data_IF_259190324207
#
_entry.id   IF_259190324207
#
_cell.length_a   1.000
_cell.length_b   1.000
_cell.length_c   1.000
_cell.angle_alpha   90.00
_cell.angle_beta   90.00
_cell.angle_gamma   90.00
#
_symmetry.space_group_name_H-M   'P 1'
#
loop_
_entity.id
_entity.type
_entity.pdbx_description
1 polymer ?
#
# COMPACT_ATOMS: atom_id res chain seq x y z
N UNK A 1 24.53 5.27 7.93
CA UNK A 1 24.36 3.81 7.39
C UNK A 1 22.91 3.49 8.15
N UNK A 2 21.94 3.12 7.71
CA UNK A 2 20.73 2.23 8.22
C UNK A 2 20.53 1.05 8.09
N UNK A 3 20.23 0.09 8.55
CA UNK A 3 20.46 -1.43 8.39
C UNK A 3 19.15 -1.41 7.64
N UNK A 4 19.01 -2.78 6.47
CA UNK A 4 17.68 -3.44 6.07
C UNK A 4 16.55 -3.54 6.37
N UNK A 5 15.30 -3.09 6.28
CA UNK A 5 14.56 -3.52 6.52
C UNK A 5 14.21 -5.18 6.45
N UNK A 6 13.76 -5.81 8.11
CA UNK A 6 13.75 -7.49 8.56
C UNK A 6 12.51 -7.82 7.73
N UNK A 7 12.18 -8.77 6.97
CA UNK A 7 11.13 -9.21 6.49
C UNK A 7 11.54 -10.37 6.11
N UNK A 8 10.47 -11.54 6.94
CA UNK A 8 9.83 -12.68 7.26
C UNK A 8 9.70 -13.59 6.63
N UNK A 9 8.70 -12.93 5.73
CA UNK A 9 7.77 -13.37 5.14
C UNK A 9 7.58 -14.47 4.41
N UNK A 10 8.80 -14.81 3.62
CA UNK A 10 9.17 -16.06 2.98
C UNK A 10 9.55 -17.32 3.85
N UNK A 11 9.76 -17.33 4.94
CA UNK A 11 9.72 -18.52 6.05
C UNK A 11 8.86 -17.99 6.95
N UNK A 12 7.78 -17.59 6.84
CA UNK A 12 6.67 -17.26 7.82
C UNK A 12 5.74 -18.59 8.32
N UNK A 13 6.05 -19.47 7.53
CA UNK A 13 5.92 -20.91 8.04
C UNK A 13 6.01 -21.82 9.07
N UNK A 14 7.83 -21.81 8.92
CA UNK A 14 8.87 -21.95 9.42
C UNK A 14 8.57 -21.62 10.71
N UNK A 15 8.37 -20.04 10.93
CA UNK A 15 8.53 -19.41 12.34
C UNK A 15 6.82 -19.69 12.95
N UNK A 16 5.71 -20.38 11.97
CA UNK A 16 4.17 -20.59 12.91
C UNK A 16 4.99 -22.43 13.39
N UNK A 17 5.27 -23.22 12.30
CA UNK A 17 5.53 -24.17 12.62
C UNK A 17 6.76 -24.40 14.07
N UNK A 18 7.35 -23.54 14.29
CA UNK A 18 8.35 -23.42 15.28
C UNK A 18 7.37 -22.84 16.52
N UNK A 19 6.27 -22.29 16.42
CA UNK A 19 5.54 -21.73 17.56
C UNK A 19 5.18 -20.72 17.75
N UNK A 20 5.88 -20.11 17.01
CA UNK A 20 5.75 -18.19 17.01
C UNK A 20 3.97 -18.42 16.71
N UNK A 21 3.21 -17.33 17.42
CA UNK A 21 1.72 -16.84 17.38
C UNK A 21 1.43 -15.48 17.70
N UNK A 22 2.20 -14.74 17.52
CA UNK A 22 2.14 -12.61 17.47
C UNK A 22 3.73 -13.00 16.34
N UNK A 23 3.36 -11.86 15.33
CA UNK A 23 3.82 -10.85 14.93
C UNK A 23 3.23 -9.52 14.97
N UNK A 24 5.07 -8.96 15.46
CA UNK A 24 4.84 -7.59 15.43
C UNK A 24 5.32 -7.08 14.21
N UNK A 25 4.35 -5.80 13.66
CA UNK A 25 4.74 -4.81 12.82
C UNK A 25 5.20 -3.92 13.16
N UNK A 26 6.46 -2.87 12.86
CA UNK A 26 6.80 -1.59 13.52
C UNK A 26 6.85 -1.29 11.79
N UNK A 27 5.51 0.14 12.26
CA UNK A 27 5.07 1.22 11.46
C UNK A 27 5.06 2.36 11.88
N UNK A 28 6.33 2.69 13.36
CA UNK A 28 6.54 4.26 13.38
C UNK A 28 6.80 4.92 12.20
N UNK A 29 6.60 6.02 12.29
CA UNK A 29 7.32 7.13 11.18
C UNK A 29 7.12 6.43 9.69
N UNK A 30 6.03 5.98 9.55
CA UNK A 30 6.05 5.46 8.53
C UNK A 30 4.18 5.73 8.27
N UNK A 31 4.06 6.13 6.27
CA UNK A 31 2.56 6.51 6.30
C UNK A 31 1.38 5.20 6.13
N UNK A 32 0.09 5.49 6.60
CA UNK A 32 -0.73 4.48 6.42
C UNK A 32 -0.88 3.21 5.53
N UNK A 33 -0.34 3.45 4.23
CA UNK A 33 -0.41 2.52 3.74
C UNK A 33 0.93 1.83 3.44
N UNK A 34 1.90 2.15 4.24
CA UNK A 34 2.99 1.20 4.57
C UNK A 34 2.01 0.00 5.66
N UNK A 35 1.33 0.52 6.48
CA UNK A 35 0.89 -0.34 7.44
C UNK A 35 -0.06 -1.12 7.08
N UNK A 36 -1.05 -0.51 6.38
CA UNK A 36 -2.40 -1.23 5.42
C UNK A 36 -1.19 -2.35 4.19
N UNK A 37 -0.75 -2.13 3.30
CA UNK A 37 0.18 -2.85 2.82
C UNK A 37 0.88 -4.34 3.49
N UNK A 38 1.44 -3.71 4.41
CA UNK A 38 2.49 -4.86 5.27
C UNK A 38 1.45 -5.63 6.21
N UNK A 39 0.18 -5.42 6.97
CA UNK A 39 -0.09 -6.10 7.66
C UNK A 39 -1.14 -7.14 6.23
N UNK A 40 -2.14 -6.23 5.36
CA UNK A 40 -2.12 -7.16 4.49
C UNK A 40 -1.25 -8.22 3.53
N UNK A 41 -0.47 -8.15 3.26
CA UNK A 41 0.66 -9.32 2.88
C UNK A 41 0.96 -10.02 3.84
N UNK A 42 1.11 -9.90 5.26
CA UNK A 42 1.53 -10.84 6.44
C UNK A 42 0.47 -11.60 6.76
N UNK A 43 -0.94 -10.99 6.63
CA UNK A 43 -2.06 -11.57 6.60
C UNK A 43 -2.77 -12.90 5.62
N UNK A 44 -2.62 -12.27 4.43
CA UNK A 44 -2.47 -13.36 3.26
C UNK A 44 -1.63 -14.47 3.54
N UNK A 45 -0.42 -14.13 4.07
CA UNK A 45 0.60 -15.13 4.09
C UNK A 45 0.49 -16.61 5.20
N UNK A 46 -0.26 -15.90 6.75
CA UNK A 46 -1.03 -16.46 7.48
C UNK A 46 -2.03 -17.42 7.23
N UNK A 47 -2.63 -16.76 6.43
CA UNK A 47 -3.95 -17.75 6.00
C UNK A 47 -3.65 -18.78 5.17
N UNK A 48 -2.98 -18.62 4.20
CA UNK A 48 -2.19 -19.04 2.87
C UNK A 48 -1.48 -20.68 3.79
N UNK A 49 -0.67 -20.21 4.44
CA UNK A 49 -0.12 -21.58 5.82
C UNK A 49 -1.37 -21.90 6.28
N UNK A 50 -2.37 -21.58 7.57
CA UNK A 50 -3.40 -22.21 8.06
C UNK A 50 -4.20 -22.75 6.89
N UNK A 51 -4.27 -21.92 6.04
CA UNK A 51 -5.64 -23.18 4.99
C UNK A 51 -4.47 -24.33 3.79
N UNK A 52 -3.31 -23.98 4.28
CA UNK A 52 -2.23 -25.23 3.59
C UNK A 52 -1.66 -24.61 2.64
N UNK A 53 -0.23 -24.74 2.66
CA UNK A 53 1.07 -23.72 1.80
C UNK A 53 0.50 -24.33 0.14
N UNK A 54 0.17 -25.26 0.18
CA UNK A 54 0.22 -26.01 -1.43
C UNK A 54 1.19 -26.41 -1.74
N UNK A 55 1.79 -26.74 -3.14
CA UNK A 55 3.12 -27.01 -3.40
C UNK A 55 4.25 -25.58 -3.66
N UNK A 56 5.27 -26.43 -3.23
CA UNK A 56 6.12 -25.48 -2.83
C UNK A 56 6.37 -24.27 -4.27
N UNK A 57 6.23 -25.02 -5.85
CA UNK A 57 6.04 -24.13 -7.11
C UNK A 57 4.56 -22.66 -6.28
N UNK A 58 3.66 -22.81 -5.98
CA UNK A 58 2.62 -22.52 -5.50
C UNK A 58 2.93 -21.33 -4.05
N UNK A 59 3.65 -21.84 -3.80
CA UNK A 59 4.43 -21.02 -2.31
C UNK A 59 5.18 -20.09 -2.76
N UNK A 60 6.39 -20.30 -3.48
CA UNK A 60 7.36 -19.37 -3.84
C UNK A 60 6.97 -18.22 -5.14
N UNK A 61 5.34 -18.39 -5.78
CA UNK A 61 4.19 -17.06 -6.55
C UNK A 61 4.13 -16.38 -5.58
N UNK A 62 3.62 -17.15 -4.43
CA UNK A 62 3.11 -15.90 -3.69
C UNK A 62 3.61 -15.41 -3.00
N UNK A 63 5.28 -16.00 -2.68
CA UNK A 63 5.61 -15.26 -2.07
C UNK A 63 6.62 -13.72 -2.53
N UNK A 64 6.62 -14.50 -3.93
CA UNK A 64 6.99 -13.08 -4.84
C UNK A 64 6.38 -12.26 -5.38
N UNK A 65 5.18 -12.29 -5.09
CA UNK A 65 3.98 -11.60 -5.29
C UNK A 65 3.70 -10.53 -4.30
N UNK A 66 3.74 -10.80 -2.49
CA UNK A 66 4.01 -9.93 -1.49
C UNK A 66 5.54 -9.44 -0.94
N UNK A 67 6.26 -9.92 -2.17
CA UNK A 67 7.16 -9.32 -2.25
C UNK A 67 7.06 -8.21 -3.27
N UNK A 68 6.67 -7.88 -4.43
CA UNK A 68 6.34 -6.89 -5.20
C UNK A 68 5.41 -6.35 -4.25
N UNK A 69 4.62 -6.48 -4.03
CA UNK A 69 3.56 -5.67 -3.12
C UNK A 69 4.25 -4.68 -1.95
N UNK A 70 5.16 -5.75 -0.87
CA UNK A 70 5.97 -5.17 -0.17
C UNK A 70 6.99 -4.10 -0.37
N UNK A 71 7.68 -4.34 -2.02
CA UNK A 71 8.46 -3.29 -2.34
C UNK A 71 7.65 -1.94 -2.81
N UNK A 72 6.47 -1.70 -3.22
CA UNK A 72 5.92 -0.62 -3.59
C UNK A 72 5.70 0.50 -2.59
N UNK A 73 5.90 0.00 -1.26
CA UNK A 73 5.91 1.26 -0.26
C UNK A 73 7.49 1.26 0.53
N UNK A 74 7.74 1.80 1.44
CA UNK A 74 8.76 2.52 2.40
C UNK A 74 9.53 1.08 2.34
N UNK A 75 10.74 1.31 1.73
CA UNK A 75 11.69 0.13 2.60
C UNK A 75 13.45 0.75 2.29
N UNK A 76 14.39 -0.08 2.83
CA UNK A 76 15.72 0.09 3.03
C UNK A 76 15.82 -1.10 1.97
N UNK A 77 16.03 -2.00 1.52
CA UNK A 77 15.94 -3.11 1.21
C UNK A 77 16.02 -3.75 2.16
N UNK A 78 15.57 -5.34 1.77
CA UNK A 78 15.35 -6.46 3.12
C UNK A 78 16.57 -7.24 2.77
N UNK A 79 16.14 -7.96 3.96
CA UNK A 79 16.90 -9.16 4.43
C UNK A 79 16.31 -9.75 5.54
N UNK A 80 16.74 -10.75 5.35
CA UNK A 80 16.18 -12.02 6.77
C UNK A 80 16.25 -11.81 8.24
N UNK A 81 16.86 -10.77 8.25
CA UNK A 81 17.86 -10.73 9.74
C UNK A 81 18.69 -11.81 10.28
N UNK A 82 18.49 -12.68 11.31
CA UNK A 82 19.44 -13.84 11.54
C UNK A 82 19.01 -15.13 11.81
N UNK A 83 17.62 -14.99 11.39
CA UNK A 83 17.11 -16.03 11.32
C UNK A 83 17.04 -17.09 10.45
N UNK A 84 17.81 -16.67 9.27
CA UNK A 84 18.84 -17.92 8.41
C UNK A 84 20.30 -18.18 8.53
N UNK A 85 20.82 -18.08 9.90
CA UNK A 85 22.01 -18.18 10.31
C UNK A 85 23.24 -17.31 9.57
N UNK A 86 23.03 -16.13 9.40
CA UNK A 86 23.37 -14.93 8.99
C UNK A 86 24.05 -14.34 10.26
N UNK A 87 26.08 -14.25 10.11
CA UNK A 87 26.03 -13.81 11.17
C UNK A 87 26.30 -12.08 11.26
N UNK A 88 26.29 -11.79 10.52
CA UNK A 88 26.56 -10.00 10.16
C UNK A 88 25.43 -9.48 9.52
N UNK A 89 25.04 -8.38 9.39
CA UNK A 89 23.87 -7.63 9.65
C UNK A 89 24.26 -6.88 8.51
N UNK A 90 23.06 -6.60 7.72
CA UNK A 90 22.89 -5.86 6.37
C UNK A 90 22.80 -4.65 6.67
N UNK A 91 23.74 -3.28 5.55
CA UNK A 91 23.51 -2.41 5.61
C UNK A 91 23.24 -1.88 4.33
N UNK A 92 21.92 -0.86 4.35
CA UNK A 92 21.69 -0.02 3.52
C UNK A 92 22.64 0.93 2.65
N UNK A 93 23.04 0.50 1.60
CA UNK A 93 23.92 1.81 1.11
C UNK A 93 23.87 2.98 0.39
N UNK A 94 21.93 3.28 0.52
CA UNK A 94 21.30 4.38 -0.39
C UNK A 94 20.31 4.80 0.82
N UNK A 95 20.53 5.98 0.87
CA UNK A 95 19.79 7.24 1.90
C UNK A 95 18.48 7.49 1.18
N UNK A 96 17.06 7.23 2.29
CA UNK A 96 16.31 7.30 1.85
C UNK A 96 15.46 5.82 1.42
N UNK A 97 14.29 5.93 0.70
CA UNK A 97 13.93 5.01 0.27
C UNK A 97 14.00 4.18 -0.89
N UNK A 98 13.82 2.86 -1.20
CA UNK A 98 13.77 2.17 -2.30
C UNK A 98 12.46 1.49 -2.75
N UNK A 99 11.19 2.21 -2.06
CA UNK A 99 9.92 1.93 -2.81
C UNK A 99 9.56 2.13 -4.26
N UNK A 100 9.47 0.80 -4.90
CA UNK A 100 9.16 1.29 -6.41
C UNK A 100 8.11 2.49 -6.67
N UNK A 101 6.84 2.48 -5.59
CA UNK A 101 5.74 3.22 -6.07
C UNK A 101 6.18 5.17 -5.48
N UNK A 102 5.44 5.87 -5.51
CA UNK A 102 5.51 6.72 -4.70
C UNK A 102 3.96 7.78 -4.79
N UNK A 103 3.61 8.54 -3.57
CA UNK A 103 2.44 9.29 -3.68
C UNK A 103 2.43 10.43 -3.98
N UNK A 104 1.84 10.98 -5.10
CA UNK A 104 1.92 12.90 -5.64
C UNK A 104 0.49 12.99 -5.16
N UNK A 105 0.45 14.18 -4.34
CA UNK A 105 -0.50 14.82 -3.63
C UNK A 105 -1.76 15.24 -4.99
N UNK A 106 -2.67 14.85 -4.81
CA UNK A 106 -4.01 15.41 -6.14
C UNK A 106 -5.00 16.26 -5.65
N UNK A 107 -5.36 16.01 -4.35
CA UNK A 107 -6.22 16.97 -3.34
C UNK A 107 -7.07 16.46 -2.32
N UNK A 108 -8.02 16.50 -1.97
CA UNK A 108 -8.91 16.17 -0.62
C UNK A 108 -10.07 15.73 -0.99
N UNK A 109 -10.74 15.09 -0.22
CA UNK A 109 -12.39 14.77 -0.17
C UNK A 109 -13.07 15.90 0.56
N UNK A 110 -13.93 16.24 -0.24
CA UNK A 110 -14.83 17.37 0.73
C UNK A 110 -16.22 16.56 1.01
N UNK A 111 -16.61 16.31 0.36
CA UNK A 111 -18.15 15.04 0.90
C UNK A 111 -18.36 14.03 0.53
N UNK A 112 -18.72 13.03 1.38
CA UNK A 112 -19.15 10.94 1.22
C UNK A 112 -20.67 11.30 1.69
N UNK A 113 -20.85 10.41 -0.38
CA UNK A 113 -22.34 10.13 0.00
C UNK A 113 -22.99 8.74 0.39
N UNK A 114 -23.42 8.25 1.38
CA UNK A 114 -23.02 6.92 2.10
C UNK A 114 -24.15 6.00 0.91
N UNK A 115 -25.11 6.90 0.92
CA UNK A 115 -25.99 5.75 0.08
C UNK A 115 -25.66 5.01 -1.38
N UNK A 116 -25.10 6.02 -1.67
CA UNK A 116 -24.27 5.23 -3.13
C UNK A 116 -22.84 5.19 -3.23
N UNK A 117 -22.37 5.21 -2.23
CA UNK A 117 -20.99 5.13 -1.81
C UNK A 117 -20.14 5.72 -3.23
N UNK A 118 -20.10 7.11 -2.85
CA UNK A 118 -19.46 8.11 -4.32
C UNK A 118 -19.00 9.02 -3.03
N UNK A 119 -17.23 9.66 -3.62
CA UNK A 119 -16.74 10.88 -2.55
C UNK A 119 -16.92 11.65 -3.64
N UNK A 120 -16.99 12.98 -3.23
CA UNK A 120 -16.53 13.79 -4.14
C UNK A 120 -15.34 14.43 -3.93
N UNK A 121 -14.43 14.92 -4.58
CA UNK A 121 -12.84 15.41 -4.41
C UNK A 121 -12.65 16.36 -4.86
N UNK A 122 -11.90 17.99 -4.39
CA UNK A 122 -11.22 18.65 -5.31
C UNK A 122 -9.90 18.70 -5.22
N UNK A 123 -10.17 18.77 -6.81
CA UNK A 123 -8.68 18.38 -7.23
C UNK A 123 -7.93 19.73 -6.99
N UNK A 124 -6.56 19.80 -6.28
CA UNK A 124 -6.03 21.03 -5.95
C UNK A 124 -4.67 21.08 -6.59
N UNK A 125 -3.77 19.63 -7.16
CA UNK A 125 -2.53 19.67 -7.67
C UNK A 125 -2.34 19.39 -8.81
N UNK A 126 -2.28 17.52 -8.65
CA UNK A 126 -1.80 16.87 -10.38
C UNK A 126 -3.06 16.82 -10.77
N UNK A 127 -3.56 16.54 -11.97
CA UNK A 127 -4.48 16.03 -12.60
C UNK A 127 -4.55 14.49 -12.13
N UNK A 128 -6.07 13.86 -12.50
CA UNK A 128 -6.97 12.79 -12.31
C UNK A 128 -6.80 12.36 -13.12
N UNK A 129 -6.89 10.97 -13.71
CA UNK A 129 -7.14 10.49 -14.39
C UNK A 129 -8.03 8.93 -14.42
N UNK A 130 -9.34 8.51 -15.17
CA UNK A 130 -9.51 7.28 -14.99
C UNK A 130 -8.56 6.54 -15.60
N UNK A 131 -8.85 5.43 -14.80
CA UNK A 131 -7.46 4.31 -14.57
C UNK A 131 -6.20 4.22 -13.56
N UNK A 132 -6.21 5.41 -13.22
CA UNK A 132 -5.22 5.87 -12.04
C UNK A 132 -5.42 5.16 -10.78
N UNK A 133 -4.02 4.31 -10.09
CA UNK A 133 -4.39 4.20 -9.01
C UNK A 133 -4.29 4.94 -7.71
N UNK A 134 -4.97 4.86 -7.02
CA UNK A 134 -5.30 6.31 -6.16
C UNK A 134 -4.82 5.39 -4.71
N UNK A 135 -4.72 6.51 -3.37
CA UNK A 135 -4.27 6.10 -2.38
C UNK A 135 -5.50 7.37 -1.41
N UNK A 136 -6.46 7.09 -0.93
CA UNK A 136 -6.70 8.03 -0.01
C UNK A 136 -6.49 7.61 1.29
N UNK A 137 -6.19 8.68 2.20
CA UNK A 137 -6.15 8.60 3.77
C UNK A 137 -6.44 9.91 4.38
N UNK A 138 -6.79 9.29 5.86
CA UNK A 138 -7.34 10.30 6.64
C UNK A 138 -7.13 9.22 8.20
N UNK A 139 -7.15 10.10 9.14
CA UNK A 139 -6.94 9.82 10.48
C UNK A 139 -7.93 8.37 10.97
N UNK A 140 -9.44 8.58 10.66
CA UNK A 140 -10.55 7.75 10.74
C UNK A 140 -10.48 6.60 9.78
N UNK A 141 -10.21 7.47 8.74
CA UNK A 141 -10.40 5.71 6.58
C UNK A 141 -9.06 5.35 6.95
N UNK A 142 -7.89 6.15 7.34
CA UNK A 142 -6.84 4.99 7.64
C UNK A 142 -6.09 5.11 6.40
N UNK A 143 -6.34 3.86 5.68
CA UNK A 143 -5.79 4.00 3.82
C UNK A 143 -6.62 3.41 3.33
N UNK A 144 -7.20 3.92 1.92
CA UNK A 144 -7.68 3.21 1.11
C UNK A 144 -7.37 3.46 -0.29
N UNK A 145 -6.76 2.01 -0.66
CA UNK A 145 -6.02 2.02 -2.08
C UNK A 145 -7.45 1.77 -3.15
N UNK A 146 -7.33 2.59 -4.35
CA UNK A 146 -7.99 1.67 -5.50
C UNK A 146 -7.78 1.97 -6.88
N UNK A 147 -8.03 2.12 -8.03
CA UNK A 147 -8.40 2.31 -9.39
C UNK A 147 -9.45 2.79 -9.53
N UNK A 148 -9.21 3.98 -10.07
CA UNK A 148 -10.48 5.22 -10.58
C UNK A 148 -10.92 4.18 -11.66
N UNK A 149 -12.39 3.99 -11.79
CA UNK A 149 -12.90 3.37 -12.46
C UNK A 149 -13.89 4.61 -13.41
N UNK A 150 -14.48 5.68 -12.89
CA UNK A 150 -15.10 6.80 -13.62
C UNK A 150 -15.13 7.86 -12.59
N UNK A 151 -14.48 8.95 -13.27
CA UNK A 151 -14.89 10.35 -12.88
C UNK A 151 -15.83 10.75 -13.36
N UNK A 152 -16.67 11.66 -12.43
CA UNK A 152 -17.50 12.80 -12.74
C UNK A 152 -17.37 14.04 -12.83
N UNK A 153 -17.77 14.84 -13.70
CA UNK A 153 -17.68 16.70 -12.95
C UNK A 153 -18.95 17.08 -13.63
N UNK A 154 -19.69 17.70 -12.67
CA UNK A 154 -20.91 18.90 -13.36
C UNK A 154 -22.06 17.24 -13.41
N UNK A 155 -21.52 15.96 -12.81
CA UNK A 155 -22.97 14.88 -13.33
C UNK A 155 -22.22 13.91 -14.35
N UNK A 156 -21.47 14.76 -15.41
CA UNK A 156 -21.22 13.89 -16.38
C UNK A 156 -19.92 13.36 -16.43
N UNK A 157 -19.80 12.26 -17.12
CA UNK A 157 -18.74 11.35 -17.50
C UNK A 157 -17.38 12.43 -17.95
N UNK A 158 -16.14 12.29 -17.20
CA UNK A 158 -14.95 12.83 -17.95
C UNK A 158 -14.09 11.63 -17.70
N UNK A 159 -12.83 12.17 -18.56
CA UNK A 159 -11.83 10.92 -18.40
C UNK A 159 -10.14 11.77 -17.92
N UNK A 160 -10.98 13.48 -17.38
CA UNK A 160 -9.85 13.81 -16.51
C UNK A 160 -10.29 14.50 -15.70
N UNK A 161 -9.71 14.90 -14.86
CA UNK A 161 -10.37 15.78 -13.93
C UNK A 161 -9.02 16.72 -13.43
N UNK A 162 -9.08 18.29 -13.47
CA UNK A 162 -8.23 18.69 -13.55
C UNK A 162 -8.10 19.81 -12.14
N UNK A 163 -7.18 20.43 -12.34
CA UNK A 163 -7.03 21.61 -10.86
C UNK A 163 -7.95 22.54 -10.51
N UNK A 164 -8.69 22.70 -9.73
CA UNK A 164 -9.65 23.74 -9.20
C UNK A 164 -11.66 22.43 -9.71
N UNK A 165 -11.25 21.96 -10.44
CA UNK A 165 -12.50 20.86 -10.30
C UNK A 165 -13.07 19.98 -9.21
N UNK A 166 -14.38 20.27 -8.94
CA UNK A 166 -15.17 19.33 -7.77
C UNK A 166 -15.54 18.05 -8.41
N UNK A 167 -14.79 16.64 -8.42
CA UNK A 167 -15.21 15.49 -9.57
C UNK A 167 -15.69 14.63 -8.23
N UNK A 168 -16.49 14.16 -8.62
CA UNK A 168 -17.34 12.55 -8.00
C UNK A 168 -16.60 11.11 -8.57
N UNK A 169 -16.92 10.29 -7.75
CA UNK A 169 -16.22 8.55 -7.79
C UNK A 169 -16.61 7.93 -6.69
N UNK A 170 -16.54 6.69 -7.15
CA UNK A 170 -16.82 5.55 -6.28
C UNK A 170 -16.09 4.83 -5.65
N UNK A 171 -16.22 4.64 -4.04
CA UNK A 171 -14.76 4.49 -3.08
C UNK A 171 -15.42 2.93 -2.80
N UNK A 172 -14.16 2.13 -2.20
CA UNK A 172 -14.52 1.19 -2.33
C UNK A 172 -14.97 0.72 -0.57
N UNK A 173 -14.49 2.05 0.05
CA UNK A 173 -15.44 2.12 1.44
C UNK A 173 -15.07 3.61 2.06
N UNK A 174 -16.12 3.79 3.06
CA UNK A 174 -16.52 5.23 3.09
C UNK A 174 -14.86 6.19 3.41
N UNK A 175 -15.28 7.11 3.19
CA UNK A 175 -14.40 8.01 2.90
C UNK A 175 -14.82 9.20 3.73
N UNK A 176 -13.74 10.53 4.43
CA UNK A 176 -14.62 11.15 5.35
C UNK A 176 -13.93 13.02 4.74
N UNK A 177 -14.33 13.82 4.53
CA UNK A 177 -14.41 15.45 4.35
C UNK A 177 -12.97 15.33 5.29
N UNK A 178 -11.78 16.22 4.21
CA UNK A 178 -10.35 16.08 4.48
C UNK A 178 -9.49 14.85 4.49
N UNK A 179 -10.24 13.95 4.31
CA UNK A 179 -9.02 13.27 3.64
C UNK A 179 -8.60 13.35 2.01
N UNK A 180 -6.65 13.32 2.63
CA UNK A 180 -5.95 13.82 1.35
C UNK A 180 -5.95 12.94 0.52
N UNK A 181 -6.31 12.45 -1.04
CA UNK A 181 -6.51 12.00 -2.83
C UNK A 181 -5.12 12.07 -2.78
N UNK A 182 -4.43 10.62 -3.05
CA UNK A 182 -3.16 10.86 -3.58
C UNK A 182 -2.99 10.11 -5.06
N UNK A 183 -1.97 9.64 -6.05
CA UNK A 183 -1.80 9.38 -6.37
C UNK A 183 -0.89 8.33 -6.66
N UNK A 184 -1.09 7.26 -6.78
CA UNK A 184 0.25 6.20 -6.69
C UNK A 184 1.05 6.05 -8.10
N UNK A 185 2.43 6.83 -8.22
CA UNK A 185 2.71 6.28 -9.54
C UNK A 185 4.34 5.87 -9.12
N UNK A 186 4.87 5.23 -10.50
CA UNK A 186 5.96 4.31 -10.18
C UNK A 186 6.80 5.23 -10.00
N UNK A 187 7.99 4.98 -9.19
CA UNK A 187 9.42 5.96 -9.05
C UNK A 187 10.41 5.22 -10.00
N UNK A 188 10.79 5.96 -10.73
CA UNK A 188 12.41 6.06 -11.74
C UNK A 188 13.33 6.27 -10.53
N UNK A 189 13.50 4.70 -10.30
CA UNK A 189 14.82 4.40 -9.53
C UNK A 189 16.19 5.06 -10.45
N UNK A 190 16.81 6.25 -10.20
CA UNK A 190 18.04 6.73 -10.67
C UNK A 190 18.69 5.79 -10.44
#
# INVERSE_FOLDING_TARGET
MSPKDLKTIRFIDIMMNAGVRVFKIEGRARGPEYVHTVVNCYNEAINKVLEGKGTEEEWEKCCDHWDAQLSTVFNRGFWDGYYQGQKLGEWCEVYGSKATEKKEYVGKCIKYFSNIGVAEFLIENVDLHVGDKILVTGVTTGALIQTVDEIRFDLEPVSVATRGQHVSFKTNEKVRPNDKLYLLVKRTLA
#
